data_IF_990339237889
#
_entry.id   IF_990339237889
#
_cell.length_a   1.000
_cell.length_b   1.000
_cell.length_c   1.000
_cell.angle_alpha   90.00
_cell.angle_beta   90.00
_cell.angle_gamma   90.00
#
_symmetry.space_group_name_H-M   'P 1'
#
loop_
_entity.id
_entity.type
_entity.pdbx_description
1 polymer ?
#
# COMPACT_ATOMS: atom_id res chain seq x y z
N UNK A 1 6.65 -11.89 15.84
CA UNK A 1 7.45 -10.44 15.94
C UNK A 1 6.62 -9.38 15.04
N UNK A 2 5.67 -9.89 13.76
CA UNK A 2 5.00 -8.62 12.91
C UNK A 2 3.36 -8.30 13.86
N UNK A 3 3.29 -9.51 14.01
CA UNK A 3 1.37 -9.22 14.79
C UNK A 3 1.16 -8.27 15.60
N UNK A 4 2.46 -7.84 16.55
CA UNK A 4 2.24 -7.04 17.86
C UNK A 4 2.25 -5.67 16.98
N UNK A 5 2.85 -5.09 16.29
CA UNK A 5 3.13 -4.30 15.18
C UNK A 5 1.82 -3.74 14.86
N UNK A 6 1.50 -5.16 14.06
CA UNK A 6 0.06 -4.92 13.53
C UNK A 6 -1.15 -4.24 14.33
N UNK A 7 -1.17 -4.59 15.35
CA UNK A 7 -2.34 -4.69 16.50
C UNK A 7 -1.72 -3.72 17.28
N UNK A 8 -0.84 -2.64 17.46
CA UNK A 8 -0.11 -1.71 18.00
C UNK A 8 -0.71 -0.30 16.64
N UNK A 9 -0.48 -0.66 15.48
CA UNK A 9 -1.01 0.27 14.39
C UNK A 9 -1.90 0.26 14.77
N UNK A 10 -3.19 -1.04 14.30
CA UNK A 10 -4.37 -0.51 14.59
C UNK A 10 -4.77 -0.05 15.72
N UNK A 11 -4.37 -0.20 16.91
CA UNK A 11 -4.59 0.91 18.13
C UNK A 11 -4.79 1.98 18.08
N UNK A 12 -3.40 2.46 17.56
CA UNK A 12 -3.15 4.17 17.31
C UNK A 12 -3.97 4.26 16.54
N UNK A 13 -4.54 3.70 15.29
CA UNK A 13 -5.17 3.96 14.38
C UNK A 13 -6.34 4.42 14.67
N UNK A 14 -7.41 3.41 15.63
CA UNK A 14 -8.71 3.42 15.70
C UNK A 14 -8.21 4.76 16.91
N UNK A 15 -7.05 5.07 17.68
CA UNK A 15 -6.97 5.59 18.84
C UNK A 15 -6.87 7.89 18.65
N UNK A 16 -6.49 8.13 17.19
CA UNK A 16 -5.98 9.39 16.42
C UNK A 16 -7.51 9.83 16.58
N UNK A 17 -7.38 11.04 16.21
CA UNK A 17 -7.94 12.25 15.66
C UNK A 17 -8.54 11.85 14.99
N UNK A 18 -10.46 12.10 14.82
CA UNK A 18 -11.36 12.04 13.55
C UNK A 18 -10.48 12.88 12.62
N UNK A 19 -10.57 12.70 11.04
CA UNK A 19 -9.90 13.51 10.05
C UNK A 19 -8.65 13.45 10.19
N UNK A 20 -7.46 12.95 10.85
CA UNK A 20 -6.10 12.60 10.25
C UNK A 20 -5.82 12.13 8.90
N UNK A 21 -4.70 12.96 8.66
CA UNK A 21 -4.25 11.88 7.15
C UNK A 21 -3.37 10.80 7.46
N UNK A 22 -3.45 9.97 7.20
CA UNK A 22 -2.52 8.81 7.49
C UNK A 22 -1.26 8.40 6.15
N UNK A 23 -0.30 8.46 6.63
CA UNK A 23 0.71 7.91 5.79
C UNK A 23 1.20 6.44 6.03
N UNK A 24 0.84 5.48 5.24
CA UNK A 24 1.48 4.25 5.24
C UNK A 24 2.66 3.69 4.41
N UNK A 25 3.89 3.04 4.74
CA UNK A 25 5.30 2.89 3.89
C UNK A 25 5.03 1.44 4.18
N UNK A 26 5.48 0.95 3.00
CA UNK A 26 5.26 -0.83 2.08
C UNK A 26 5.97 -1.65 3.05
N UNK A 27 7.06 -1.64 4.59
CA UNK A 27 7.05 -2.51 5.07
C UNK A 27 6.70 -2.58 6.48
N UNK A 28 5.80 -3.40 7.11
CA UNK A 28 5.23 -4.60 6.45
C UNK A 28 3.76 -4.64 5.21
N UNK A 29 4.05 -5.63 4.95
CA UNK A 29 2.96 -5.96 3.48
C UNK A 29 1.33 -5.11 4.26
N UNK A 30 0.67 -5.49 3.23
CA UNK A 30 -0.57 -5.09 3.83
C UNK A 30 -1.49 -3.77 4.59
N UNK A 31 -0.15 -3.36 5.12
CA UNK A 31 -0.66 -1.65 5.85
C UNK A 31 -1.84 -1.36 5.27
N UNK A 32 -1.60 -1.09 3.98
CA UNK A 32 -2.92 -0.13 3.12
C UNK A 32 -4.25 -0.52 3.60
N UNK A 33 -4.70 -1.86 3.65
CA UNK A 33 -6.08 -2.49 4.81
C UNK A 33 -6.21 -1.82 5.99
N UNK A 34 -5.35 -1.82 6.71
CA UNK A 34 -5.37 -0.80 7.83
C UNK A 34 -5.43 0.37 7.65
N UNK A 35 -4.91 1.01 7.11
CA UNK A 35 -4.89 2.68 6.60
C UNK A 35 -6.55 2.23 6.18
N UNK A 36 -6.69 1.81 5.38
CA UNK A 36 -8.24 2.10 4.70
C UNK A 36 -9.39 1.86 5.41
N UNK A 37 -9.07 1.16 6.16
CA UNK A 37 -10.28 0.53 7.72
C UNK A 37 -9.96 1.52 8.55
N UNK A 38 -9.15 2.33 8.58
CA UNK A 38 -8.80 4.04 9.72
C UNK A 38 -9.60 4.89 8.79
N UNK A 39 -9.37 4.47 8.04
CA UNK A 39 -10.08 5.97 6.77
C UNK A 39 -11.29 5.38 6.55
N UNK A 40 -12.31 4.46 6.82
CA UNK A 40 -13.42 4.20 6.67
C UNK A 40 -14.15 4.52 8.04
N UNK A 41 -13.38 4.00 9.17
CA UNK A 41 -13.82 4.28 10.49
C UNK A 41 -13.36 5.71 11.09
N UNK A 42 -12.54 6.81 10.76
CA UNK A 42 -12.34 7.81 11.51
C UNK A 42 -12.27 8.94 10.66
N UNK A 43 -12.20 8.45 8.83
CA UNK A 43 -11.97 9.44 7.71
C UNK A 43 -10.71 9.67 7.85
N UNK A 44 -10.44 11.15 7.03
CA UNK A 44 -9.07 11.81 6.69
C UNK A 44 -8.59 11.04 5.10
N UNK A 45 -7.50 11.38 4.73
CA UNK A 45 -6.91 10.50 3.51
C UNK A 45 -5.85 9.22 4.30
N UNK A 46 -6.26 8.47 2.78
CA UNK A 46 -4.97 7.49 3.30
C UNK A 46 -3.95 7.98 1.96
N UNK A 47 -2.60 7.49 2.56
CA UNK A 47 -1.95 7.67 1.52
C UNK A 47 -0.73 6.79 1.73
N UNK A 48 -0.32 6.21 0.05
CA UNK A 48 0.39 4.93 0.35
C UNK A 48 1.58 5.96 -0.14
N UNK A 49 3.28 5.56 0.68
CA UNK A 49 4.39 5.42 0.03
C UNK A 49 5.22 4.04 -0.20
N UNK A 50 5.24 3.63 -1.53
CA UNK A 50 5.51 2.40 -2.03
C UNK A 50 7.24 2.77 -1.97
N UNK A 51 7.52 1.49 -1.41
CA UNK A 51 9.26 1.71 -1.77
C UNK A 51 9.51 0.54 -2.54
N UNK A 52 9.00 -0.19 -2.46
CA UNK A 52 8.73 -1.77 -3.22
C UNK A 52 7.56 -1.89 -4.04
N UNK A 53 7.83 -2.57 -4.95
CA UNK A 53 6.38 -3.42 -5.92
C UNK A 53 5.81 -4.53 -5.58
N UNK A 54 5.41 -4.72 -4.26
CA UNK A 54 4.85 -5.61 -3.66
C UNK A 54 3.52 -6.07 -3.54
N UNK A 55 2.65 -7.04 -4.60
CA UNK A 55 3.25 -8.10 -4.69
C UNK A 55 3.88 -8.57 -6.30
N UNK A 56 3.91 -7.54 -6.69
CA UNK A 56 4.33 -7.60 -8.35
C UNK A 56 5.58 -8.42 -8.23
N UNK A 57 6.72 -8.14 -7.29
CA UNK A 57 7.61 -8.77 -7.64
C UNK A 57 8.29 -10.19 -7.59
N UNK A 58 7.27 -10.57 -6.26
CA UNK A 58 6.85 -11.39 -5.86
C UNK A 58 6.22 -13.07 -7.25
N UNK A 59 5.98 -12.23 -7.95
CA UNK A 59 5.40 -13.02 -9.59
C UNK A 59 6.38 -12.74 -10.08
N UNK A 60 7.21 -11.84 -10.60
CA UNK A 60 8.64 -11.46 -11.28
C UNK A 60 9.66 -12.55 -11.03
N UNK A 61 9.85 -12.76 -9.85
CA UNK A 61 11.05 -13.67 -9.49
C UNK A 61 10.70 -15.29 -9.10
N UNK A 62 9.43 -15.48 -9.45
CA UNK A 62 8.69 -16.92 -9.66
C UNK A 62 8.03 -17.36 -7.60
N UNK A 63 8.17 -16.60 -7.12
CA UNK A 63 8.54 -17.31 -5.57
C UNK A 63 7.26 -17.72 -5.39
N UNK A 64 5.79 -16.68 -6.01
CA UNK A 64 4.30 -17.30 -6.51
C UNK A 64 4.02 -17.48 -7.80
N UNK A 65 3.46 -18.35 -8.06
CA UNK A 65 2.93 -18.90 -9.26
C UNK A 65 1.64 -17.53 -9.35
N UNK A 66 1.45 -17.31 -10.83
CA UNK A 66 1.20 -15.81 -11.12
C UNK A 66 -0.65 -16.69 -11.51
N UNK A 67 -0.32 -18.08 -11.82
CA UNK A 67 -1.79 -18.55 -12.25
C UNK A 67 -2.37 -19.68 -10.95
N UNK A 68 -1.53 -19.72 -9.68
CA UNK A 68 -2.36 -20.14 -8.82
C UNK A 68 -2.94 -19.29 -8.30
N UNK A 69 -3.90 -20.01 -7.74
CA UNK A 69 -4.93 -19.60 -6.69
C UNK A 69 -4.57 -18.43 -5.74
N UNK A 70 -3.50 -19.10 -4.99
CA UNK A 70 -2.71 -18.02 -3.98
C UNK A 70 -2.63 -16.74 -4.45
N UNK A 71 -1.86 -17.16 -5.84
CA UNK A 71 -1.62 -15.33 -6.72
C UNK A 71 -1.98 -15.03 -7.30
N UNK A 72 -3.51 -15.49 -7.68
CA UNK A 72 -4.67 -14.80 -7.26
C UNK A 72 -5.42 -13.65 -6.61
N UNK A 73 -5.27 -14.67 -5.62
CA UNK A 73 -6.04 -14.02 -4.30
C UNK A 73 -5.13 -12.75 -3.47
N UNK A 74 -3.94 -13.25 -3.77
CA UNK A 74 -2.76 -11.88 -3.17
C UNK A 74 -3.04 -10.71 -4.11
N UNK A 75 -2.52 -10.64 -5.91
CA UNK A 75 -3.23 -9.66 -6.50
C UNK A 75 -4.36 -9.05 -6.10
N UNK A 76 -5.63 -9.84 -6.19
CA UNK A 76 -7.16 -9.20 -5.84
C UNK A 76 -6.97 -8.59 -4.60
N UNK A 77 -6.92 -9.07 -3.18
CA UNK A 77 -6.77 -8.81 -2.15
C UNK A 77 -5.51 -7.12 -2.19
N UNK A 78 -4.62 -7.67 -2.50
CA UNK A 78 -3.62 -5.86 -2.82
C UNK A 78 -4.03 -4.89 -4.11
N UNK A 79 -4.89 -5.47 -5.02
CA UNK A 79 -5.17 -4.36 -5.87
C UNK A 79 -6.53 -4.08 -4.99
N UNK A 80 -7.44 -4.91 -4.18
CA UNK A 80 -8.36 -3.82 -3.74
C UNK A 80 -7.65 -2.56 -2.17
N UNK A 81 -6.63 -3.07 -1.92
CA UNK A 81 -5.80 -2.17 -0.74
C UNK A 81 -5.90 -0.78 -1.52
N UNK A 82 -5.02 -0.81 -2.59
CA UNK A 82 -4.60 0.22 -3.51
C UNK A 82 -6.03 0.60 -4.06
N UNK A 83 -6.72 0.37 -4.10
CA UNK A 83 -8.23 1.07 -4.66
C UNK A 83 -8.72 1.89 -3.47
N UNK A 84 -8.19 2.16 -2.36
CA UNK A 84 -8.38 2.80 -1.09
C UNK A 84 -7.89 4.00 -0.52
N UNK A 85 -6.60 4.05 -0.87
CA UNK A 85 -5.67 5.26 -1.08
C UNK A 85 -6.17 6.31 -2.09
N UNK A 86 -6.15 7.69 -1.59
CA UNK A 86 -6.23 8.99 -1.98
C UNK A 86 -4.89 9.34 -2.96
N UNK A 87 -3.82 8.91 -2.13
CA UNK A 87 -2.70 9.17 -3.00
C UNK A 87 -1.59 7.96 -2.97
N UNK A 88 -0.86 7.36 -3.94
CA UNK A 88 0.39 6.72 -3.87
C UNK A 88 1.59 7.63 -4.36
N UNK A 89 2.64 7.40 -3.72
CA UNK A 89 4.00 7.68 -3.80
C UNK A 89 4.60 6.89 -4.54
N UNK A 90 5.27 6.88 -5.78
CA UNK A 90 6.49 6.05 -6.10
C UNK A 90 7.66 6.29 -6.18
N UNK A 91 8.93 5.43 -6.03
CA UNK A 91 10.43 6.55 -6.22
C UNK A 91 10.95 6.80 -7.62
N UNK A 92 9.83 6.32 -8.37
CA UNK A 92 10.47 6.72 -9.80
C UNK A 92 9.38 6.05 -11.07
N UNK A 93 9.04 6.46 -12.29
CA UNK A 93 8.47 6.24 -13.53
C UNK A 93 7.62 5.30 -13.73
N UNK A 94 9.32 4.26 -13.60
CA UNK A 94 9.04 2.49 -13.81
C UNK A 94 8.10 1.61 -12.47
N UNK A 95 8.42 2.47 -11.33
CA UNK A 95 7.63 2.03 -10.75
C UNK A 95 5.43 2.35 -10.39
N UNK A 96 5.76 3.58 -11.09
CA UNK A 96 4.74 4.51 -10.86
C UNK A 96 3.62 3.44 -12.01
N UNK A 97 4.34 2.70 -13.16
CA UNK A 97 3.91 2.51 -14.24
C UNK A 97 3.30 0.89 -13.51
N UNK A 98 4.06 0.31 -12.73
CA UNK A 98 3.45 -0.89 -12.59
C UNK A 98 2.73 -0.66 -11.22
N UNK A 99 2.80 0.10 -10.02
CA UNK A 99 1.64 0.49 -9.18
C UNK A 99 0.46 0.74 -10.03
N UNK A 100 0.06 1.75 -11.56
CA UNK A 100 -0.62 1.75 -11.92
C UNK A 100 -1.44 0.27 -12.29
N UNK A 101 -0.30 -0.43 -13.23
CA UNK A 101 -0.96 -1.40 -13.70
C UNK A 101 -1.46 -2.93 -12.73
N UNK A 102 -1.15 -2.21 -11.50
CA UNK A 102 -1.42 -3.46 -10.06
C UNK A 102 -2.59 -3.02 -9.73
N UNK A 103 -3.31 -1.59 -10.05
CA UNK A 103 -4.50 -1.37 -9.64
C UNK A 103 -4.97 -0.13 -8.59
N UNK A 104 -3.65 1.02 -8.61
CA UNK A 104 -3.57 1.75 -8.05
C UNK A 104 -4.98 2.76 -8.91
N UNK A 105 -5.95 3.16 -8.54
CA UNK A 105 -7.35 4.05 -9.02
C UNK A 105 -6.67 5.65 -8.77
N UNK A 106 -6.91 6.09 -7.65
CA UNK A 106 -6.49 7.12 -7.05
C UNK A 106 -5.47 7.96 -7.82
N UNK A 107 -4.85 9.36 -6.81
CA UNK A 107 -3.58 10.13 -7.50
C UNK A 107 -2.17 9.77 -7.27
N UNK A 108 -1.68 9.25 -8.11
CA UNK A 108 -0.21 8.86 -8.13
C UNK A 108 0.94 9.91 -8.42
N UNK A 109 1.82 9.98 -7.84
CA UNK A 109 2.99 10.48 -7.73
C UNK A 109 4.52 10.12 -7.82
N UNK A 110 5.24 11.07 -9.02
CA UNK A 110 6.90 10.08 -8.46
C UNK A 110 7.27 11.65 -7.63
N UNK A 111 7.72 10.66 -6.72
CA UNK A 111 8.63 11.76 -5.29
C UNK A 111 10.11 10.90 -5.34
N UNK A 112 10.95 11.24 -6.23
CA UNK A 112 12.02 10.70 -5.97
C UNK A 112 13.39 10.35 -5.07
N UNK A 113 13.83 9.78 -4.15
CA UNK A 113 14.00 9.14 -3.27
C UNK A 113 15.22 10.48 -2.91
N UNK A 114 15.79 10.65 -3.93
CA UNK A 114 17.17 10.91 -3.92
C UNK A 114 16.77 13.18 -4.38
N UNK A 115 17.08 13.50 -4.08
CA UNK A 115 17.40 15.17 -4.93
C UNK A 115 18.47 15.07 -4.98
N UNK A 116 18.73 14.86 -6.56
CA UNK A 116 19.64 15.00 -7.73
C UNK A 116 19.62 17.02 -7.01
N UNK A 117 20.80 17.48 -6.35
CA UNK A 117 21.28 18.63 -6.53
C UNK A 117 21.15 19.39 -7.32
#
# INVERSE_FOLDING_TARGET
MFSLFYLQVCWKLLTRPVNSDVVVMTTPPFLNWIGALSKYIRGGRLISWEMDVYPEILFAEGVVDYSSWMGQSIRFLSRIARGYTDLTIALGPCMAGVLRSGGVRGRLEVLHNWADG
#
